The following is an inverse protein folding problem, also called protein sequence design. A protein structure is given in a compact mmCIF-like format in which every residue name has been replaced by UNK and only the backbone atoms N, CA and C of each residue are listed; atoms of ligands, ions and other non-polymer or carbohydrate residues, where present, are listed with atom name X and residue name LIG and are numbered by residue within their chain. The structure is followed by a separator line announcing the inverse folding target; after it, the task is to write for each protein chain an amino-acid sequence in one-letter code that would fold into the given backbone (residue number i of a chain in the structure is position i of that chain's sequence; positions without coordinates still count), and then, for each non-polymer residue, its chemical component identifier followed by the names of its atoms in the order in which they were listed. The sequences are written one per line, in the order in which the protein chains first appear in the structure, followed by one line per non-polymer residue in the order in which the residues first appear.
data_IF_390919704217
#
_entry.id   IF_390919704217
#
_cell.length_a   1.000
_cell.length_b   1.000
_cell.length_c   1.000
_cell.angle_alpha   90.00
_cell.angle_beta   90.00
_cell.angle_gamma   90.00
#
_symmetry.space_group_name_H-M   'P 1'
#
loop_
_entity.id
_entity.type
_entity.pdbx_description
1 polymer ?
#
# COMPACT_ATOMS: atom_id res chain seq x y z
N UNK A 1 -8.09 -13.73 -3.76
CA UNK A 1 -8.89 -13.66 -4.14
C UNK A 1 -9.89 -12.52 -3.49
N UNK A 2 -10.61 -11.67 -4.32
CA UNK A 2 -10.81 -10.37 -4.22
C UNK A 2 -12.53 -10.59 -4.74
N UNK A 3 -13.17 -10.45 -3.60
CA UNK A 3 -14.83 -10.45 -3.59
C UNK A 3 -15.37 -9.15 -3.96
N UNK A 4 -15.91 -8.81 -4.87
CA UNK A 4 -16.51 -7.34 -4.89
C UNK A 4 -15.47 -5.98 -4.76
N UNK A 5 -14.42 -6.49 -4.48
CA UNK A 5 -13.67 -5.37 -4.16
C UNK A 5 -12.37 -5.70 -5.14
N UNK A 6 -11.75 -4.39 -5.72
CA UNK A 6 -10.33 -4.24 -5.98
C UNK A 6 -8.84 -4.62 -5.12
N UNK A 7 -8.03 -3.93 -5.94
CA UNK A 7 -6.77 -4.52 -5.31
C UNK A 7 -6.69 -3.35 -4.54
N UNK A 8 -7.68 -2.02 -3.99
CA UNK A 8 -6.98 -1.40 -2.59
C UNK A 8 -7.40 -2.04 -1.29
N UNK A 9 -8.10 -3.19 -2.02
CA UNK A 9 -8.21 -3.65 -0.76
C UNK A 9 -7.70 -5.50 -0.85
N UNK A 10 -6.65 -5.50 -1.49
CA UNK A 10 -6.01 -6.49 -1.43
C UNK A 10 -4.53 -6.13 -0.45
N UNK A 11 -4.76 -6.66 0.77
CA UNK A 11 -3.54 -6.69 1.49
C UNK A 11 -1.71 -7.02 1.20
N UNK A 12 -1.92 -8.17 0.51
CA UNK A 12 -1.32 -8.81 -0.40
C UNK A 12 0.03 -7.97 -0.88
N UNK A 13 -0.51 -6.66 -1.64
CA UNK A 13 0.73 -5.79 -2.01
C UNK A 13 1.21 -5.20 -1.02
N UNK A 14 1.08 -5.24 0.11
CA UNK A 14 1.69 -4.43 1.33
C UNK A 14 2.94 -5.72 1.54
N UNK A 15 2.75 -6.89 1.49
CA UNK A 15 3.79 -7.96 1.41
C UNK A 15 5.13 -7.44 0.02
N UNK A 16 4.38 -7.29 -1.10
CA UNK A 16 5.62 -6.75 -2.38
C UNK A 16 6.63 -5.39 -1.49
N UNK A 17 5.66 -4.16 -0.89
CA UNK A 17 6.48 -2.81 -0.29
C UNK A 17 7.37 -3.58 0.92
N UNK A 18 6.92 -4.35 1.87
CA UNK A 18 7.92 -5.32 2.67
C UNK A 18 9.11 -5.44 2.00
N UNK A 19 8.79 -6.82 0.60
CA UNK A 19 9.77 -7.11 0.50
C UNK A 19 10.90 -6.72 -0.11
N UNK A 20 10.69 -5.05 -0.93
CA UNK A 20 11.42 -4.35 -1.15
C UNK A 20 12.08 -3.40 -0.11
N UNK A 21 11.81 -3.82 0.85
CA UNK A 21 12.26 -3.01 1.93
C UNK A 21 11.78 -1.31 1.94
N UNK A 22 10.64 -0.84 1.59
CA UNK A 22 10.28 0.40 1.04
C UNK A 22 10.23 1.23 1.79
N UNK A 23 11.38 2.47 1.97
CA UNK A 23 11.23 3.54 2.60
C UNK A 23 10.10 4.03 3.61
N UNK A 24 9.15 4.04 2.91
CA UNK A 24 8.20 4.52 3.69
C UNK A 24 7.22 4.07 4.65
N UNK A 25 7.68 2.66 4.73
CA UNK A 25 7.30 1.83 5.91
C UNK A 25 7.93 2.40 7.50
N UNK A 26 6.69 2.38 8.34
CA UNK A 26 7.09 2.79 9.52
C UNK A 26 7.32 1.41 11.13
N UNK A 27 8.26 1.93 11.51
CA UNK A 27 7.58 1.35 12.82
C UNK A 27 6.79 2.04 13.65
N UNK A 28 6.30 1.11 14.76
CA UNK A 28 5.08 1.59 15.67
C UNK A 28 5.00 0.84 16.62
N UNK A 29 4.46 1.20 17.93
CA UNK A 29 4.45 0.38 18.80
C UNK A 29 2.88 0.45 18.90
N UNK A 30 2.36 -0.61 18.99
CA UNK A 30 1.03 -0.63 18.91
C UNK A 30 0.48 -1.31 20.56
N UNK A 31 -0.84 -1.32 20.93
CA UNK A 31 -1.72 -1.67 21.74
C UNK A 31 -1.97 -3.48 21.44
N UNK A 32 -1.41 -4.16 21.77
CA UNK A 32 -1.25 -5.38 21.68
C UNK A 32 -2.11 -6.01 22.87
N UNK A 33 -3.50 -6.82 22.94
CA UNK A 33 -3.81 -7.56 24.39
C UNK A 33 -3.80 -8.56 23.96
N UNK A 34 -2.61 -9.14 23.73
CA UNK A 34 -1.70 -10.24 23.85
C UNK A 34 -2.70 -11.44 24.96
N UNK A 35 -2.58 -12.68 24.72
CA UNK A 35 -2.93 -13.69 25.63
C UNK A 35 -2.06 -13.91 26.73
N UNK A 36 -0.91 -12.78 26.67
CA UNK A 36 0.28 -13.15 27.71
C UNK A 36 -0.18 -12.11 28.82
N UNK A 37 -0.26 -12.53 29.93
CA UNK A 37 -0.08 -11.64 30.76
C UNK A 37 0.72 -10.58 31.08
N UNK A 38 0.97 -9.19 31.01
CA UNK A 38 1.79 -7.99 31.24
C UNK A 38 2.50 -7.68 30.12
N UNK A 39 2.32 -7.83 28.84
CA UNK A 39 2.70 -7.44 27.91
C UNK A 39 1.40 -6.35 26.92
N UNK A 40 1.44 -5.11 26.99
CA UNK A 40 0.22 -4.63 26.41
C UNK A 40 0.76 -3.52 25.18
N UNK A 41 2.14 -3.97 25.03
CA UNK A 41 2.39 -3.22 23.43
C UNK A 41 3.50 -4.22 22.82
N UNK A 42 3.25 -3.66 21.52
CA UNK A 42 4.00 -4.74 20.64
C UNK A 42 4.34 -4.20 19.22
N UNK A 43 5.63 -3.96 18.87
CA UNK A 43 6.46 -3.01 18.08
C UNK A 43 6.53 -3.58 16.44
N UNK A 44 5.66 -3.29 15.84
CA UNK A 44 5.45 -3.42 14.53
C UNK A 44 6.58 -2.72 13.55
N UNK A 45 7.29 -3.33 12.85
CA UNK A 45 8.61 -2.48 12.25
C UNK A 45 8.30 -2.56 10.70
N UNK A 46 7.28 -2.84 10.01
CA UNK A 46 7.08 -2.46 8.51
C UNK A 46 5.41 -2.23 8.49
N UNK A 47 4.99 -1.24 9.18
CA UNK A 47 4.05 -0.77 8.91
C UNK A 47 3.91 -0.15 7.83
N UNK A 48 2.64 -0.20 6.96
CA UNK A 48 2.59 0.77 5.89
C UNK A 48 1.15 2.20 5.69
N UNK A 49 1.54 2.78 6.07
CA UNK A 49 0.91 4.10 6.31
C UNK A 49 0.22 4.67 5.23
N UNK A 50 -0.85 5.00 5.50
CA UNK A 50 -1.45 6.19 4.41
C UNK A 50 -2.25 5.36 2.93
N UNK A 51 -2.29 6.18 1.52
CA UNK A 51 -2.50 6.18 0.58
C UNK A 51 -1.68 5.10 -0.02
N UNK A 52 -2.37 4.38 -1.28
CA UNK A 52 -1.52 3.33 -2.29
C UNK A 52 -2.17 3.52 -3.48
N UNK A 53 -1.73 3.56 -4.51
CA UNK A 53 -2.35 3.58 -6.14
C UNK A 53 -2.00 1.48 -6.20
N UNK A 54 -3.37 1.20 -5.83
CA UNK A 54 -2.37 -0.65 -6.10
C UNK A 54 -3.66 -0.79 -7.10
N UNK A 55 -4.59 -0.11 -7.66
CA UNK A 55 -5.64 -0.19 -8.65
C UNK A 55 -4.61 0.27 -9.95
N UNK A 56 -3.14 0.52 -9.90
CA UNK A 56 -2.21 1.23 -11.63
C UNK A 56 -1.97 -0.35 -11.59
N UNK A 57 -1.77 -1.49 -10.76
CA UNK A 57 -1.09 -3.12 -11.32
C UNK A 57 -2.14 -3.86 -11.84
N UNK A 58 -3.69 -3.16 -11.84
CA UNK A 58 -4.25 -4.23 -12.54
C UNK A 58 -5.02 -4.51 -14.08
N UNK A 59 -4.27 -3.18 -15.06
CA UNK A 59 -3.62 -3.57 -15.90
C UNK A 59 -2.61 -4.48 -16.30
N UNK A 60 -1.87 -4.45 -16.25
CA UNK A 60 -0.49 -4.99 -15.92
C UNK A 60 -0.80 -6.34 -16.00
N UNK A 61 -1.45 -6.54 -14.41
CA UNK A 61 -1.57 -8.28 -14.17
C UNK A 61 -2.54 -8.91 -14.99
N UNK A 62 -4.02 -8.33 -15.61
CA UNK A 62 -4.66 -8.57 -16.57
C UNK A 62 -3.83 -8.94 -18.02
N UNK A 63 -2.92 -8.33 -18.90
CA UNK A 63 -2.38 -8.49 -20.24
C UNK A 63 -1.74 -9.39 -19.53
N UNK A 64 -0.96 -9.77 -18.74
CA UNK A 64 -0.02 -10.98 -18.12
C UNK A 64 -0.33 -12.39 -18.20
N UNK A 65 -2.19 -12.13 -17.94
CA UNK A 65 -2.92 -13.29 -17.32
C UNK A 65 -2.93 -13.96 -15.91
N UNK A 66 -2.31 -12.91 -15.43
CA UNK A 66 -1.67 -13.25 -14.22
C UNK A 66 -3.67 -13.09 -13.18
N UNK A 67 -4.64 -12.01 -13.67
CA UNK A 67 -5.58 -11.87 -12.81
C UNK A 67 -6.75 -12.29 -14.08
N UNK A 68 -7.84 -13.26 -13.67
CA UNK A 68 -8.76 -13.56 -14.18
C UNK A 68 -9.97 -12.78 -13.10
N UNK A 69 -10.90 -12.23 -14.43
CA UNK A 69 -11.83 -11.87 -13.50
C UNK A 69 -13.49 -12.61 -13.82
N UNK A 70 -14.40 -12.90 -12.87
CA UNK A 70 -15.68 -13.58 -13.14
C UNK A 70 -17.03 -13.10 -12.55
N UNK A 71 -17.50 -13.55 -12.44
CA UNK A 71 -19.00 -13.28 -11.20
C UNK A 71 -19.87 -14.26 -10.76
N UNK A 72 -19.94 -14.02 -8.94
CA UNK A 72 -20.46 -14.90 -8.46
C UNK A 72 -21.39 -13.95 -7.36
N UNK A 73 -22.79 -14.41 -8.04
CA UNK A 73 -24.14 -13.58 -7.75
C UNK A 73 -24.05 -12.40 -8.94
N UNK A 74 -24.20 -11.53 -7.71
CA UNK A 74 -23.61 -9.44 -8.34
C UNK A 74 -22.50 -9.24 -8.02
N UNK A 75 -21.32 -10.27 -7.45
CA UNK A 75 -20.52 -9.67 -7.18
C UNK A 75 -19.52 -9.86 -8.69
N UNK A 76 -18.57 -8.67 -8.86
CA UNK A 76 -17.38 -9.07 -9.97
C UNK A 76 -16.32 -9.76 -8.55
N UNK A 77 -15.90 -11.07 -9.07
CA UNK A 77 -14.53 -11.63 -8.52
C UNK A 77 -13.34 -11.73 -9.18
N UNK A 78 -12.25 -11.31 -8.60
CA UNK A 78 -11.05 -11.34 -9.26
C UNK A 78 -10.41 -12.54 -8.18
N UNK A 79 -9.18 -13.32 -9.16
CA UNK A 79 -8.82 -14.46 -8.93
C UNK A 79 -7.18 -14.22 -9.35
N UNK A 80 -6.00 -13.71 -8.86
CA UNK A 80 -4.78 -13.24 -8.82
C UNK A 80 -3.61 -14.48 -9.37
N UNK A 81 -2.64 -15.03 -9.48
CA UNK A 81 -2.18 -16.00 -9.58
C UNK A 81 -0.93 -15.27 -8.81
N UNK A 82 -0.37 -15.44 -7.25
CA UNK A 82 0.14 -14.69 -6.35
C UNK A 82 1.84 -14.91 -6.56
N UNK A 83 2.26 -15.95 -7.05
CA UNK A 83 3.27 -16.53 -7.61
C UNK A 83 4.14 -15.90 -8.69
N UNK A 84 3.06 -15.30 -9.50
CA UNK A 84 3.04 -14.65 -10.89
C UNK A 84 3.42 -13.43 -10.95
N UNK A 85 2.37 -13.19 -10.26
CA UNK A 85 2.54 -11.57 -9.67
C UNK A 85 3.64 -11.32 -9.04
N UNK A 86 3.80 -11.89 -7.82
CA UNK A 86 5.67 -11.49 -7.68
C UNK A 86 6.17 -11.87 -8.12
N UNK A 87 6.92 -12.59 -9.28
CA UNK A 87 7.68 -12.61 -10.19
C UNK A 87 7.68 -11.71 -11.22
N UNK A 88 6.52 -11.12 -11.29
CA UNK A 88 6.05 -9.68 -12.22
C UNK A 88 6.49 -8.56 -11.62
N UNK A 89 5.95 -8.41 -10.55
CA UNK A 89 5.85 -6.85 -9.90
C UNK A 89 7.64 -6.63 -8.92
N UNK A 90 8.00 -8.08 -8.46
CA UNK A 90 9.39 -7.78 -7.75
C UNK A 90 10.52 -6.85 -8.40
N UNK A 91 10.60 -7.25 -9.71
CA UNK A 91 11.75 -6.61 -10.47
C UNK A 91 11.59 -4.89 -11.15
N UNK A 92 10.18 -4.95 -11.51
CA UNK A 92 9.54 -3.77 -11.26
C UNK A 92 9.57 -2.86 -10.33
N UNK A 93 9.09 -3.09 -9.21
CA UNK A 93 9.50 -2.48 -7.56
C UNK A 93 10.62 -2.12 -7.29
N UNK A 94 11.47 -2.80 -7.49
CA UNK A 94 13.25 -3.28 -7.32
C UNK A 94 13.82 -1.90 -8.51
N UNK A 95 13.28 -1.25 -9.37
CA UNK A 95 13.51 -0.28 -10.47
C UNK A 95 12.97 0.97 -9.75
N UNK A 96 11.49 0.89 -9.68
CA UNK A 96 10.93 1.72 -8.98
C UNK A 96 9.82 1.58 -7.64
N UNK A 97 10.75 1.78 -6.57
CA UNK A 97 10.14 1.79 -5.39
C UNK A 97 8.46 2.64 -5.25
N UNK A 98 8.04 3.65 -6.06
CA UNK A 98 7.55 4.39 -5.68
C UNK A 98 5.86 4.07 -6.78
N UNK A 99 5.86 2.72 -7.55
CA UNK A 99 5.31 1.77 -8.35
C UNK A 99 3.77 2.54 -7.75
N UNK A 100 3.55 1.96 -6.16
CA UNK A 100 2.35 2.13 -5.51
C UNK A 100 2.04 3.19 -5.00
N UNK A 101 2.93 4.66 -5.00
CA UNK A 101 2.92 6.12 -4.62
C UNK A 101 2.32 6.54 -5.85
N UNK A 102 0.45 7.09 -5.29
CA UNK A 102 -0.12 7.77 -6.26
C UNK A 102 0.80 9.14 -6.58
N UNK A 103 0.51 9.58 -8.31
CA UNK A 103 1.18 11.29 -9.02
C UNK A 103 0.27 12.24 -8.00
N UNK A 104 -1.29 11.96 -7.38
CA UNK A 104 -1.50 13.32 -6.53
C UNK A 104 -0.27 14.42 -5.54
N UNK A 105 -0.04 15.57 -6.48
CA UNK A 105 0.62 16.30 -5.40
C UNK A 105 0.03 16.25 -3.69
N UNK A 106 -1.25 16.55 -3.89
CA UNK A 106 -2.16 16.96 -2.40
C UNK A 106 -2.09 15.84 -1.85
N UNK A 107 -1.85 15.11 -2.10
CA UNK A 107 -1.68 13.48 -0.72
C UNK A 107 -1.05 13.46 -0.46
N UNK A 108 -0.95 13.92 1.24
CA UNK A 108 0.29 14.18 1.75
C UNK A 108 0.73 12.66 2.11
N UNK A 109 0.15 11.47 2.15
CA UNK A 109 1.07 10.40 2.57
C UNK A 109 1.71 10.05 1.35
N UNK A 110 1.32 10.45 -0.11
CA UNK A 110 1.97 9.95 -1.03
C UNK A 110 3.26 10.97 -1.72
N UNK A 111 3.00 12.50 -0.82
CA UNK A 111 3.95 13.67 -1.14
C UNK A 111 5.20 12.89 -0.34
N UNK A 112 4.73 13.23 1.52
CA UNK A 112 6.22 12.73 1.99
C UNK A 112 6.61 11.55 1.79
N UNK A 113 5.73 10.19 0.71
CA UNK A 113 6.66 8.90 0.88
C UNK A 113 8.03 9.41 -0.62
N UNK A 114 7.29 10.16 -1.55
CA UNK A 114 8.21 10.61 -2.29
C UNK A 114 9.23 11.49 -2.04
N UNK A 115 9.16 12.39 -1.28
CA UNK A 115 10.17 13.67 -0.24
C UNK A 115 11.25 11.83 0.36
N UNK A 116 10.76 11.14 1.17
CA UNK A 116 11.68 10.31 1.34
C UNK A 116 12.82 9.50 0.95
N UNK A 117 12.48 9.20 -0.76
CA UNK A 117 13.03 8.86 -1.98
C UNK A 117 14.05 9.72 -2.62
N UNK A 118 13.59 11.32 -2.48
CA UNK A 118 13.97 12.13 -3.33
C UNK A 118 15.51 12.69 -2.24
N UNK A 119 15.41 12.68 -0.98
CA UNK A 119 15.98 13.25 0.13
C UNK A 119 15.71 14.59 0.35
N UNK A 120 14.85 15.24 -0.49
CA UNK A 120 14.49 16.71 -0.27
C UNK A 120 14.00 16.93 1.37
N UNK A 121 13.93 17.98 1.91
CA UNK A 121 13.84 18.67 3.16
C UNK A 121 12.40 18.22 3.77
N UNK A 122 11.73 17.57 4.41
CA UNK A 122 10.29 17.10 5.16
C UNK A 122 10.35 18.04 5.80
N UNK A 123 9.66 19.19 5.35
CA UNK A 123 8.79 20.06 6.03
C UNK A 123 7.60 19.62 6.81
N UNK A 124 7.63 19.44 8.52
CA UNK A 124 6.74 18.74 8.58
C UNK A 124 5.52 18.99 9.32
N UNK A 125 5.01 20.66 9.00
CA UNK A 125 4.25 21.50 9.19
C UNK A 125 3.35 21.47 8.04
N UNK A 126 3.91 20.75 6.89
CA UNK A 126 2.52 20.54 5.91
C UNK A 126 1.94 19.26 6.19
N UNK A 127 2.46 18.60 7.51
CA UNK A 127 1.81 17.34 7.51
C UNK A 127 0.75 17.34 8.95
N UNK A 128 0.29 18.35 9.73
CA UNK A 128 -0.26 18.68 10.73
C UNK A 128 -1.46 17.73 10.75
N UNK A 129 -2.35 18.67 9.66
CA UNK A 129 -3.45 18.04 8.89
C UNK A 129 -3.34 16.66 8.19
N UNK A 130 -4.12 15.25 9.51
CA UNK A 130 -4.02 14.09 8.86
C UNK A 130 -5.41 13.81 7.64
N UNK A 131 -5.32 14.80 6.84
CA UNK A 131 -6.29 14.77 5.58
C UNK A 131 -5.96 15.42 4.53
N UNK A 132 -5.75 15.20 3.34
CA UNK A 132 -5.63 16.16 2.31
C UNK A 132 -7.07 17.03 1.91
N UNK A 133 -6.70 18.15 1.37
CA UNK A 133 -8.04 19.05 0.94
C UNK A 133 -8.87 17.54 -0.72
N UNK A 134 -8.69 16.79 -0.89
CA UNK A 134 -9.56 16.01 -1.83
C UNK A 134 -10.34 15.09 -1.20
N UNK A 135 -11.55 15.25 -1.50
CA UNK A 135 -12.79 15.00 -1.24
C UNK A 135 -12.69 13.41 -1.34
N UNK A 136 -11.93 12.91 -2.11
CA UNK A 136 -11.82 11.32 -2.86
C UNK A 136 -10.45 10.81 -2.09
N UNK A 137 -9.51 11.11 -1.33
CA UNK A 137 -8.72 10.63 -0.35
C UNK A 137 -9.78 10.14 0.50
N UNK A 138 -9.33 8.96 0.80
CA UNK A 138 -9.94 7.61 1.78
C UNK A 138 -8.86 7.68 3.06
N UNK A 139 -7.24 7.90 2.97
CA UNK A 139 -6.82 7.71 4.02
C UNK A 139 -5.06 8.75 3.78
N UNK A 140 -5.01 9.62 4.73
CA UNK A 140 -4.14 10.45 4.68
C UNK A 140 -3.62 10.97 5.59
N UNK A 141 -2.66 9.43 6.35
CA UNK A 141 -2.09 9.64 7.40
C UNK A 141 -0.88 9.23 7.13
N UNK A 142 0.25 9.93 7.54
CA UNK A 142 1.67 10.08 7.63
C UNK A 142 2.24 9.67 8.97
#
# INVERSE_FOLDING_TARGET
MLFGVDNDRDTIMHSLEEAIDAKYLRELDIPAPTYLTGEKTFTLKKFPPGHRDFLSVTPLLRRRGLLKESVVGSACVKVIDIKGMFALLMPILAEDPLLFICKNENCNSCNWSRKLYSGEEIDLTSYEKNHCDDINCEICVI
#
